data_IF_270629449474
#
_entry.id   IF_270629449474
#
_cell.length_a   1.000
_cell.length_b   1.000
_cell.length_c   1.000
_cell.angle_alpha   90.00
_cell.angle_beta   90.00
_cell.angle_gamma   90.00
#
_symmetry.space_group_name_H-M   'P 1'
#
loop_
_entity.id
_entity.type
_entity.pdbx_description
1 polymer ?
#
# COMPACT_ATOMS: atom_id res chain seq x y z
N UNK A 1 3.86 -15.38 9.16
CA UNK A 1 4.74 -16.72 8.38
C UNK A 1 4.22 -16.74 6.92
N UNK A 2 2.78 -16.51 6.73
CA UNK A 2 2.54 -16.91 5.34
C UNK A 2 3.15 -16.24 4.10
N UNK A 3 3.78 -15.20 3.99
CA UNK A 3 4.25 -14.26 3.16
C UNK A 3 5.76 -14.85 2.93
N UNK A 4 6.48 -15.28 3.51
CA UNK A 4 7.92 -15.89 4.23
C UNK A 4 7.52 -17.26 3.68
N UNK A 5 6.50 -17.88 3.77
CA UNK A 5 6.24 -19.60 3.41
C UNK A 5 5.74 -19.34 1.57
N UNK A 6 4.91 -18.61 1.31
CA UNK A 6 5.11 -18.05 -0.28
C UNK A 6 6.31 -17.71 -1.17
N UNK A 7 7.53 -17.16 -0.30
CA UNK A 7 8.30 -16.64 -1.16
C UNK A 7 9.07 -18.05 -1.35
N UNK A 8 9.19 -18.99 -0.35
CA UNK A 8 9.65 -20.56 -1.01
C UNK A 8 9.64 -20.75 -2.52
N UNK A 9 8.38 -20.26 -2.88
CA UNK A 9 7.93 -20.94 -4.18
C UNK A 9 7.70 -19.91 -5.08
N UNK A 10 8.19 -18.93 -4.68
CA UNK A 10 7.33 -18.19 -6.11
C UNK A 10 7.98 -16.20 -5.78
N UNK A 11 8.33 -15.67 -6.22
CA UNK A 11 8.26 -14.05 -6.64
C UNK A 11 7.30 -13.25 -5.51
N UNK A 12 7.94 -12.77 -4.46
CA UNK A 12 7.09 -12.09 -3.37
C UNK A 12 7.47 -11.03 -3.51
N UNK A 13 6.21 -9.85 -3.56
CA UNK A 13 6.59 -8.43 -3.39
C UNK A 13 5.41 -7.64 -1.65
N UNK A 14 6.14 -7.43 -1.40
CA UNK A 14 4.98 -6.88 -0.45
C UNK A 14 5.13 -5.05 -0.49
N UNK A 15 3.75 -5.37 -0.88
CA UNK A 15 3.31 -3.22 -0.59
C UNK A 15 3.23 -2.89 0.52
N UNK A 16 3.59 -2.04 1.38
CA UNK A 16 3.88 -1.36 2.49
C UNK A 16 2.27 -0.48 2.75
N UNK A 17 1.34 -0.69 4.05
CA UNK A 17 0.74 0.43 4.28
C UNK A 17 1.20 1.33 5.27
N UNK A 18 0.41 2.61 5.13
CA UNK A 18 0.87 3.70 6.11
C UNK A 18 -0.62 4.37 6.38
N UNK A 19 -1.31 4.32 5.76
CA UNK A 19 -2.81 4.98 6.31
C UNK A 19 -3.02 6.04 7.41
N UNK A 20 -2.81 5.20 8.68
CA UNK A 20 -3.02 5.83 9.88
C UNK A 20 -2.18 6.78 10.09
N UNK A 21 -0.54 6.29 9.94
CA UNK A 21 0.60 7.12 10.46
C UNK A 21 0.99 7.83 9.47
N UNK A 22 0.07 8.26 8.28
CA UNK A 22 0.41 9.21 6.98
C UNK A 22 -0.94 10.64 7.70
N UNK A 23 -1.97 10.02 8.24
CA UNK A 23 -3.50 11.03 9.03
C UNK A 23 -2.16 11.68 9.93
N UNK A 24 -2.20 10.85 11.03
CA UNK A 24 -1.26 11.32 12.19
C UNK A 24 0.28 12.78 12.08
N UNK A 25 0.63 11.96 11.03
CA UNK A 25 1.59 13.33 10.91
C UNK A 25 1.46 14.24 10.05
N UNK A 26 0.39 14.24 9.18
CA UNK A 26 -0.79 15.32 8.55
C UNK A 26 -0.91 16.12 9.79
N UNK A 27 -1.91 15.61 10.36
CA UNK A 27 -2.49 16.84 11.64
C UNK A 27 -1.34 16.93 12.32
N UNK A 28 -0.38 16.16 12.80
CA UNK A 28 0.73 16.92 13.61
C UNK A 28 0.93 18.16 13.06
N UNK A 29 1.11 18.00 11.76
CA UNK A 29 1.91 19.60 11.20
C UNK A 29 1.01 20.34 10.78
N UNK A 30 -0.27 20.45 10.81
CA UNK A 30 -1.82 21.44 10.98
C UNK A 30 -2.29 20.99 9.38
N UNK A 31 -1.94 20.26 9.08
CA UNK A 31 -3.01 20.11 7.63
C UNK A 31 -4.67 19.11 8.10
N UNK A 32 -5.33 19.97 7.44
CA UNK A 32 -6.42 18.82 6.94
C UNK A 32 -6.68 17.76 6.43
N UNK A 33 -7.36 16.77 7.25
CA UNK A 33 -7.20 15.28 6.51
C UNK A 33 -8.52 14.77 5.10
N UNK A 34 -8.41 15.08 3.82
CA UNK A 34 -9.37 15.21 3.60
C UNK A 34 -9.32 13.73 2.34
N UNK A 35 -10.29 13.28 2.66
CA UNK A 35 -10.48 11.75 2.14
C UNK A 35 -11.96 11.64 0.85
N UNK A 36 -11.66 11.53 -0.15
CA UNK A 36 -12.50 11.35 -1.12
C UNK A 36 -12.64 9.81 -1.73
N UNK A 37 -13.53 9.21 -2.40
CA UNK A 37 -13.66 8.06 -3.19
C UNK A 37 -12.67 7.57 -4.27
N UNK A 38 -12.22 8.47 -4.50
CA UNK A 38 -11.65 8.38 -6.05
C UNK A 38 -10.08 8.01 -5.84
N UNK A 39 -9.60 8.62 -4.91
CA UNK A 39 -8.14 8.58 -4.79
C UNK A 39 -7.53 8.14 -3.32
N UNK A 40 -8.56 8.37 -2.67
CA UNK A 40 -8.76 8.50 -1.08
C UNK A 40 -7.87 9.38 -0.08
N UNK A 41 -6.70 9.48 -0.17
CA UNK A 41 -6.46 10.42 0.90
C UNK A 41 -5.87 11.65 -0.41
N UNK A 42 -6.41 13.27 -0.20
CA UNK A 42 -6.18 14.08 -0.88
C UNK A 42 -5.17 14.94 -0.34
N UNK A 43 -4.08 15.32 -1.06
CA UNK A 43 -3.24 15.88 -0.75
C UNK A 43 -2.69 17.34 -1.63
N UNK A 44 -2.57 18.74 -1.13
CA UNK A 44 -2.85 19.60 -2.38
C UNK A 44 -1.27 20.30 -2.23
N UNK A 45 -0.66 20.45 -1.15
CA UNK A 45 0.35 21.10 -1.30
C UNK A 45 1.92 19.61 -1.31
N UNK A 46 2.94 20.11 -1.74
CA UNK A 46 4.06 19.52 -2.05
C UNK A 46 4.11 18.95 -0.93
N UNK A 47 4.52 19.53 0.54
CA UNK A 47 4.43 19.41 1.73
C UNK A 47 3.56 18.20 2.39
N UNK A 48 2.74 18.12 2.21
CA UNK A 48 1.67 17.15 2.64
C UNK A 48 2.33 15.55 2.04
N UNK A 49 2.25 15.87 0.36
CA UNK A 49 2.67 14.57 0.00
C UNK A 49 3.78 13.97 -0.01
N UNK A 50 4.80 15.27 0.37
CA UNK A 50 6.04 14.56 1.14
C UNK A 50 6.01 13.82 2.52
N UNK A 51 5.01 14.57 3.15
CA UNK A 51 5.00 13.49 4.29
C UNK A 51 3.84 12.29 4.68
N UNK A 52 3.39 11.97 3.37
CA UNK A 52 3.07 11.31 2.86
C UNK A 52 4.03 10.23 2.40
N UNK A 53 4.56 10.30 1.20
CA UNK A 53 5.88 9.81 0.74
C UNK A 53 6.87 9.23 1.95
N UNK A 54 7.29 10.06 3.23
CA UNK A 54 8.41 9.88 3.90
C UNK A 54 7.73 8.55 4.67
N UNK A 55 6.31 8.41 5.17
CA UNK A 55 5.81 7.30 6.08
C UNK A 55 6.12 6.07 5.56
N UNK A 56 5.69 6.07 3.89
CA UNK A 56 5.57 5.24 3.23
C UNK A 56 7.18 4.50 2.84
N UNK A 57 8.54 5.56 2.64
CA UNK A 57 9.31 5.03 2.67
C UNK A 57 9.56 4.40 3.50
N UNK A 58 9.84 5.07 4.94
CA UNK A 58 10.39 4.70 6.32
C UNK A 58 9.63 2.81 6.79
N UNK A 59 8.32 2.95 6.38
CA UNK A 59 7.70 2.01 6.70
C UNK A 59 8.23 0.72 5.98
N UNK A 60 8.23 1.29 4.55
CA UNK A 60 8.62 0.11 3.04
C UNK A 60 10.41 -0.03 3.88
N UNK A 61 11.43 0.74 4.19
CA UNK A 61 12.61 0.68 5.32
C UNK A 61 12.63 -0.66 6.46
N UNK A 62 11.89 -0.13 7.45
CA UNK A 62 11.37 -1.26 8.42
C UNK A 62 10.91 -2.78 7.79
N UNK A 63 10.20 -2.88 7.15
CA UNK A 63 9.87 -4.13 6.24
C UNK A 63 10.14 -4.69 5.24
N UNK A 64 11.64 -4.20 4.36
CA UNK A 64 12.76 -4.66 3.82
C UNK A 64 13.84 -5.01 4.83
N UNK A 65 14.23 -4.55 6.08
CA UNK A 65 15.51 -4.85 7.51
C UNK A 65 14.47 -6.30 8.01
N UNK A 66 12.97 -6.15 7.80
CA UNK A 66 12.44 -7.24 8.54
C UNK A 66 12.37 -8.56 7.43
N UNK A 67 12.44 -8.77 6.19
CA UNK A 67 12.64 -9.39 4.90
C UNK A 67 13.72 -9.98 5.20
N UNK A 68 14.75 -9.32 5.41
CA UNK A 68 16.44 -9.66 4.55
C UNK A 68 16.44 -10.86 4.77
N UNK A 69 16.91 -11.34 3.65
CA UNK A 69 17.34 -13.00 3.40
C UNK A 69 16.16 -13.85 3.27
N UNK A 70 14.88 -13.38 3.36
CA UNK A 70 13.47 -14.04 3.25
C UNK A 70 13.15 -14.23 1.63
N UNK A 71 13.63 -13.70 1.19
CA UNK A 71 13.20 -13.60 -0.77
C UNK A 71 12.14 -12.26 -0.85
N UNK A 72 11.79 -11.79 -0.26
CA UNK A 72 10.24 -10.79 -0.37
C UNK A 72 10.67 -9.92 -0.21
N UNK A 73 10.78 -9.28 -1.83
CA UNK A 73 10.45 -7.91 -2.16
C UNK A 73 9.63 -6.77 -1.48
N UNK A 74 10.01 -5.82 -1.17
CA UNK A 74 9.10 -4.60 -0.39
C UNK A 74 9.05 -2.82 -0.74
N UNK A 75 7.89 -2.65 -1.43
CA UNK A 75 7.89 -1.41 -1.91
C UNK A 75 7.05 0.10 -1.53
N UNK A 76 7.72 0.62 -1.34
CA UNK A 76 5.91 1.52 -1.14
C UNK A 76 5.14 1.77 -2.43
N UNK A 77 4.21 1.83 -2.36
CA UNK A 77 3.08 1.97 -3.06
C UNK A 77 3.25 3.96 -3.73
N UNK A 78 4.27 3.51 -4.25
CA UNK A 78 4.38 5.18 -5.07
C UNK A 78 5.33 4.90 -6.99
N UNK A 79 4.51 5.94 -7.41
CA UNK A 79 4.39 5.44 -8.75
C UNK A 79 5.41 6.77 -9.85
N UNK A 80 6.54 6.98 -10.52
CA UNK A 80 6.68 7.70 -11.51
C UNK A 80 6.04 7.87 -12.63
N UNK A 81 5.81 9.21 -12.70
CA UNK A 81 4.61 9.55 -13.88
C UNK A 81 5.41 10.82 -14.78
N UNK A 82 5.96 10.62 -15.77
CA UNK A 82 6.69 11.66 -16.63
C UNK A 82 7.94 12.15 -15.25
N UNK A 83 8.57 11.63 -14.74
CA UNK A 83 9.65 12.17 -13.74
C UNK A 83 9.18 12.76 -12.57
N UNK A 84 7.55 12.89 -12.21
CA UNK A 84 7.13 13.14 -11.10
C UNK A 84 6.68 12.02 -10.11
N UNK A 85 7.39 11.70 -8.48
CA UNK A 85 7.04 10.63 -7.91
C UNK A 85 6.11 11.40 -6.74
N UNK A 86 5.23 10.09 -7.59
CA UNK A 86 3.45 10.08 -6.69
C UNK A 86 3.35 9.40 -5.77
N UNK A 87 2.70 9.49 -4.36
CA UNK A 87 2.47 8.13 -4.46
C UNK A 87 0.87 7.93 -4.14
N UNK A 88 0.33 6.79 -3.92
CA UNK A 88 -0.77 6.32 -4.79
C UNK A 88 -1.26 5.41 -3.69
N UNK A 89 -2.62 5.86 -3.62
CA UNK A 89 -3.37 4.66 -2.91
C UNK A 89 -3.36 3.00 -3.15
N UNK A 90 -3.20 2.36 -1.84
CA UNK A 90 -2.43 0.78 -1.95
C UNK A 90 -3.85 0.14 -2.83
N UNK A 91 -5.25 0.05 -2.57
CA UNK A 91 -6.53 -0.39 -3.50
C UNK A 91 -6.27 -0.32 -4.81
N UNK A 92 -5.71 1.33 -5.46
CA UNK A 92 -5.36 1.41 -6.75
C UNK A 92 -4.14 1.16 -6.85
N UNK A 93 -3.10 1.01 -6.63
CA UNK A 93 -1.68 0.50 -6.86
C UNK A 93 -1.40 -0.67 -7.20
N UNK A 94 -2.72 -1.65 -6.43
CA UNK A 94 -2.62 -3.35 -6.69
C UNK A 94 -3.73 -3.78 -7.98
N UNK A 95 -5.10 -2.42 -7.88
CA UNK A 95 -5.15 -2.46 -9.19
C UNK A 95 -4.87 -2.51 -10.68
N UNK A 96 -3.60 -1.46 -10.49
CA UNK A 96 -2.83 -1.30 -11.34
C UNK A 96 -1.61 -2.59 -11.71
N UNK A 97 -0.90 -2.84 -10.65
CA UNK A 97 -0.46 -4.30 -11.04
C UNK A 97 -1.04 -5.31 -11.38
N UNK A 98 -2.35 -5.55 -11.77
CA UNK A 98 -3.14 -6.55 -11.67
C UNK A 98 -2.71 -7.50 -12.67
N UNK A 99 -2.53 -7.26 -14.09
CA UNK A 99 -1.63 -7.76 -15.24
C UNK A 99 -0.68 -8.33 -14.69
N UNK A 100 0.19 -7.84 -13.94
CA UNK A 100 1.85 -8.36 -14.01
C UNK A 100 1.77 -9.67 -12.68
N UNK A 101 0.96 -10.05 -12.40
CA UNK A 101 0.83 -11.01 -10.88
C UNK A 101 -0.01 -12.17 -11.26
N UNK A 102 0.21 -13.40 -10.73
CA UNK A 102 -1.03 -14.44 -10.94
C UNK A 102 -1.69 -14.26 -9.75
N UNK A 103 -0.99 -13.82 -8.41
CA UNK A 103 -2.25 -13.71 -7.70
C UNK A 103 -1.85 -11.94 -6.67
N UNK A 104 -2.55 -11.83 -6.30
CA UNK A 104 -2.77 -10.58 -5.68
C UNK A 104 -3.08 -11.00 -3.78
N UNK A 105 -2.60 -9.93 -2.47
CA UNK A 105 -3.40 -10.83 -1.65
C UNK A 105 -3.27 -8.74 -1.31
N UNK A 106 -4.83 -8.78 0.12
CA UNK A 106 -4.87 -7.56 0.68
C UNK A 106 -4.90 -8.27 1.76
N UNK A 107 -4.09 -7.49 2.63
CA UNK A 107 -4.25 -7.41 3.97
C UNK A 107 -5.32 -6.38 4.47
N UNK A 108 -6.30 -6.78 5.55
CA UNK A 108 -7.12 -6.02 5.93
C UNK A 108 -7.73 -6.43 7.79
N UNK A 109 -7.92 -5.24 8.33
CA UNK A 109 -8.86 -5.30 9.15
C UNK A 109 -10.02 -6.11 8.74
N UNK A 110 -10.23 -7.10 10.01
CA UNK A 110 -11.39 -7.81 10.10
C UNK A 110 -13.04 -7.17 9.48
N UNK A 111 -13.22 -5.95 10.11
CA UNK A 111 -14.34 -4.97 10.24
C UNK A 111 -14.14 -4.40 8.33
N UNK A 112 -13.11 -4.25 8.11
CA UNK A 112 -12.77 -3.92 6.78
C UNK A 112 -13.61 -4.60 5.15
N UNK A 113 -13.23 -6.45 6.10
CA UNK A 113 -13.07 -7.00 4.83
C UNK A 113 -14.28 -7.40 3.82
N UNK A 114 -15.61 -7.06 4.15
CA UNK A 114 -16.74 -6.96 3.17
C UNK A 114 -16.65 -5.67 2.15
N UNK A 115 -15.59 -4.65 2.46
CA UNK A 115 -15.82 -3.44 1.48
C UNK A 115 -14.45 -3.55 0.66
N UNK A 116 -13.22 -4.33 1.45
CA UNK A 116 -12.09 -4.48 0.20
C UNK A 116 -12.91 -5.59 -0.55
N UNK A 117 -13.56 -6.68 -0.30
CA UNK A 117 -14.07 -7.98 -1.28
C UNK A 117 -14.67 -6.84 -2.35
N UNK A 118 -15.91 -5.76 -1.60
CA UNK A 118 -16.67 -5.28 -2.86
C UNK A 118 -16.03 -4.41 -4.00
N UNK A 119 -14.54 -4.20 -3.42
CA UNK A 119 -13.74 -3.04 -4.40
C UNK A 119 -13.15 -3.71 -5.42
N UNK A 120 -12.51 -5.32 -4.86
CA UNK A 120 -12.18 -5.99 -5.76
C UNK A 120 -13.22 -6.87 -6.69
N UNK A 121 -14.25 -7.07 -6.22
CA UNK A 121 -15.12 -8.22 -6.92
C UNK A 121 -14.70 -8.83 -8.58
N UNK A 122 -14.36 -7.32 -8.85
CA UNK A 122 -13.99 -7.95 -10.75
C UNK A 122 -12.83 -8.09 -10.65
N UNK A 123 -11.73 -8.49 -9.72
CA UNK A 123 -10.50 -8.42 -9.73
C UNK A 123 -10.19 -9.92 -9.09
N UNK A 124 -10.65 -11.47 -9.95
CA UNK A 124 -10.48 -12.64 -9.61
C UNK A 124 -8.84 -13.40 -9.34
N UNK A 125 -7.66 -12.51 -9.27
CA UNK A 125 -6.77 -12.53 -8.69
C UNK A 125 -6.38 -12.13 -7.34
N UNK A 126 -7.32 -11.59 -6.66
CA UNK A 126 -7.12 -10.84 -5.47
C UNK A 126 -8.02 -11.20 -4.55
N UNK A 127 -7.41 -11.99 -3.41
CA UNK A 127 -7.43 -12.22 -2.59
C UNK A 127 -7.38 -11.02 -1.32
N UNK A 128 -8.73 -11.08 -0.57
CA UNK A 128 -8.72 -10.37 0.60
C UNK A 128 -8.34 -11.80 2.21
N UNK A 129 -7.58 -11.00 2.42
CA UNK A 129 -7.25 -11.91 3.76
C UNK A 129 -7.36 -10.86 5.19
N UNK A 130 -8.41 -11.19 6.44
CA UNK A 130 -8.50 -10.36 7.49
C UNK A 130 -7.18 -10.72 8.65
N UNK A 131 -6.56 -9.89 9.02
CA UNK A 131 -5.24 -10.03 10.26
C UNK A 131 -6.02 -9.15 11.71
#
# INVERSE_FOLDING_TARGET
>A
EFVINLAKKSFVIVVVGGGTEISERLSKAGYEIIFDDIHGRVTESWEERKIARDVLEENAKKLQDFFVGKGVFVVPPIIDVAGVTCHINGDNYIKSAYLGFDKLYIFTLKDRIKKKEQIFKNYPKVEVISV
#
